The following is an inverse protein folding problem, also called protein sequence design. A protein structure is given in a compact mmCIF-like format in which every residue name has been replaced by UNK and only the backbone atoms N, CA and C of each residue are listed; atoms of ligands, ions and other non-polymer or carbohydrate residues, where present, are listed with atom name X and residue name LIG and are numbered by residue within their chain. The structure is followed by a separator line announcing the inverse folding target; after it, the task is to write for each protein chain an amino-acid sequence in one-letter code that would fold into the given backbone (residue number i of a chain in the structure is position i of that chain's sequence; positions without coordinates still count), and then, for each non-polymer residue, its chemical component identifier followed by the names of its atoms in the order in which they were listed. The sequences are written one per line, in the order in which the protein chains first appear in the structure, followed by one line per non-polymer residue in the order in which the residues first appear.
data_IF_030988136921
#
_entry.id   IF_030988136921
#
_cell.length_a   1.000
_cell.length_b   1.000
_cell.length_c   1.000
_cell.angle_alpha   90.00
_cell.angle_beta   90.00
_cell.angle_gamma   90.00
#
_symmetry.space_group_name_H-M   'P 1'
#
loop_
_entity.id
_entity.type
_entity.pdbx_description
1 polymer ?
#
# COMPACT_ATOMS: atom_id res chain seq x y z
N UNK A 1 -46.93 -42.55 -19.58
CA UNK A 1 -45.69 -42.45 -18.52
C UNK A 1 -44.82 -41.34 -18.74
N UNK A 2 -45.29 -39.92 -17.87
CA UNK A 2 -44.60 -39.06 -17.65
C UNK A 2 -43.39 -39.79 -16.49
N UNK A 3 -41.69 -39.82 -16.71
CA UNK A 3 -41.24 -39.48 -15.60
C UNK A 3 -41.38 -38.14 -15.20
N UNK A 4 -41.38 -37.85 -13.95
CA UNK A 4 -41.03 -36.47 -13.21
C UNK A 4 -39.50 -35.32 -13.50
N UNK A 5 -38.99 -35.26 -14.68
CA UNK A 5 -37.60 -34.65 -14.58
C UNK A 5 -37.57 -33.42 -13.19
N UNK A 6 -37.23 -34.07 -12.52
CA UNK A 6 -36.95 -33.25 -11.05
C UNK A 6 -35.59 -32.63 -11.78
N UNK A 7 -35.99 -31.18 -11.40
CA UNK A 7 -35.14 -30.03 -12.03
C UNK A 7 -34.35 -29.76 -10.58
N UNK A 8 -32.93 -30.28 -11.29
CA UNK A 8 -31.83 -30.10 -9.82
C UNK A 8 -31.04 -28.80 -10.05
N UNK A 9 -31.94 -27.85 -10.27
CA UNK A 9 -32.12 -25.91 -10.23
C UNK A 9 -31.80 -25.43 -9.55
N UNK A 10 -32.95 -25.71 -8.58
CA UNK A 10 -33.27 -25.02 -7.44
C UNK A 10 -31.41 -24.89 -6.43
N UNK A 11 -30.64 -26.04 -5.92
CA UNK A 11 -29.96 -26.28 -4.88
C UNK A 11 -28.52 -25.70 -5.59
N UNK A 12 -28.44 -25.73 -6.98
CA UNK A 12 -27.16 -25.29 -6.97
C UNK A 12 -27.33 -23.24 -7.13
N UNK A 13 -28.34 -23.07 -7.69
CA UNK A 13 -28.14 -21.50 -6.96
C UNK A 13 -28.33 -21.05 -5.66
N UNK A 14 -28.59 -21.44 -4.78
CA UNK A 14 -28.38 -21.64 -3.37
C UNK A 14 -26.93 -21.62 -2.87
N UNK A 15 -26.13 -23.00 -3.59
CA UNK A 15 -25.04 -23.24 -2.99
C UNK A 15 -23.84 -22.15 -3.51
N UNK A 16 -24.28 -21.78 -5.12
CA UNK A 16 -23.70 -20.76 -5.38
C UNK A 16 -23.40 -19.11 -5.22
N UNK A 17 -24.49 -18.72 -4.37
CA UNK A 17 -25.03 -17.60 -3.36
C UNK A 17 -23.90 -17.68 -2.19
N UNK A 18 -24.77 -19.49 -1.59
CA UNK A 18 -24.17 -19.33 -0.28
C UNK A 18 -21.88 -18.69 -0.46
N UNK A 19 -21.47 -19.74 -1.62
CA UNK A 19 -20.00 -19.61 -1.70
C UNK A 19 -19.91 -17.84 -1.97
N UNK A 20 -20.78 -16.89 -2.22
CA UNK A 20 -20.48 -15.93 -2.71
C UNK A 20 -20.65 -14.38 -1.34
N UNK A 21 -21.21 -14.98 -0.41
CA UNK A 21 -21.65 -14.15 0.40
C UNK A 21 -21.43 -14.76 2.03
N UNK A 22 -20.70 -16.00 2.02
CA UNK A 22 -20.29 -16.21 3.13
C UNK A 22 -19.07 -17.53 3.39
N UNK A 23 -18.39 -16.81 4.60
CA UNK A 23 -16.83 -17.18 4.87
C UNK A 23 -16.72 -18.47 5.34
N UNK A 24 -17.73 -19.40 4.92
CA UNK A 24 -17.54 -20.92 4.97
C UNK A 24 -18.04 -21.23 3.64
N UNK A 25 -17.78 -20.79 2.70
CA UNK A 25 -18.19 -21.05 1.09
C UNK A 25 -17.66 -22.57 1.01
N UNK A 26 -18.76 -23.17 0.37
CA UNK A 26 -18.98 -24.53 -0.28
C UNK A 26 -18.06 -24.89 -1.52
N UNK A 27 -16.94 -24.70 -1.49
CA UNK A 27 -16.41 -24.69 -3.07
C UNK A 27 -15.52 -23.52 -3.12
N UNK A 28 -14.57 -23.75 -4.55
CA UNK A 28 -13.23 -22.89 -4.50
C UNK A 28 -14.06 -21.60 -5.10
N UNK A 29 -13.40 -20.13 -4.57
CA UNK A 29 -14.17 -19.72 -5.12
C UNK A 29 -13.10 -18.63 -6.48
N UNK A 30 -13.42 -19.00 -7.59
CA UNK A 30 -12.72 -18.04 -8.47
C UNK A 30 -12.92 -16.72 -8.74
N UNK A 31 -12.03 -15.80 -8.46
CA UNK A 31 -11.92 -14.42 -8.81
C UNK A 31 -11.04 -14.31 -9.53
N UNK A 32 -11.55 -13.72 -10.61
CA UNK A 32 -10.76 -13.26 -11.92
C UNK A 32 -9.88 -12.39 -11.26
N UNK A 33 -9.42 -11.33 -10.23
CA UNK A 33 -8.47 -10.62 -9.77
C UNK A 33 -7.58 -11.25 -9.19
N UNK A 34 -6.49 -11.80 -9.25
CA UNK A 34 -5.49 -12.17 -8.73
C UNK A 34 -5.54 -11.77 -7.22
N UNK A 35 -5.18 -12.39 -6.32
CA UNK A 35 -5.18 -11.86 -4.94
C UNK A 35 -3.51 -11.23 -4.47
N UNK A 36 -3.74 -9.86 -4.37
CA UNK A 36 -2.87 -9.06 -4.20
C UNK A 36 -2.59 -9.03 -2.13
N UNK A 37 -1.35 -9.24 -1.97
CA UNK A 37 -1.55 -9.76 -0.34
C UNK A 37 -0.62 -8.28 -0.32
N UNK A 38 -0.95 -7.47 0.62
CA UNK A 38 0.21 -6.89 1.31
C UNK A 38 0.83 -7.18 2.43
N UNK A 39 1.96 -7.49 2.26
CA UNK A 39 2.99 -8.18 3.34
C UNK A 39 4.22 -7.74 3.75
N UNK A 40 4.96 -7.63 4.70
CA UNK A 40 6.52 -6.97 5.30
C UNK A 40 7.56 -7.68 3.97
N UNK A 41 8.25 -6.78 3.99
CA UNK A 41 9.27 -6.67 3.02
C UNK A 41 10.24 -7.61 4.00
N UNK A 42 11.10 -8.93 2.80
CA UNK A 42 11.90 -9.39 3.54
C UNK A 42 13.72 -9.27 3.05
N UNK A 43 14.35 -9.72 3.32
CA UNK A 43 15.40 -8.97 2.98
C UNK A 43 15.54 -10.00 1.64
N UNK A 44 15.34 -10.87 1.32
CA UNK A 44 15.02 -11.37 -0.54
C UNK A 44 14.19 -10.21 -1.35
N UNK A 45 13.68 -9.40 -0.59
CA UNK A 45 13.00 -8.45 -1.48
C UNK A 45 13.80 -6.92 -1.78
N UNK A 46 15.06 -7.27 -1.25
CA UNK A 46 15.91 -5.68 -1.73
C UNK A 46 16.11 -5.55 -2.85
N UNK A 47 16.22 -6.92 -3.59
CA UNK A 47 16.61 -6.07 -5.07
C UNK A 47 15.19 -5.63 -5.97
N UNK A 48 13.93 -6.07 -5.57
CA UNK A 48 12.83 -5.86 -6.46
C UNK A 48 12.48 -4.50 -5.62
N UNK A 49 12.75 -4.18 -4.42
CA UNK A 49 12.14 -2.87 -4.02
C UNK A 49 13.32 -1.85 -4.79
N UNK A 50 14.76 -2.18 -4.40
CA UNK A 50 15.50 -1.31 -5.47
C UNK A 50 15.20 -1.03 -7.27
N UNK A 51 14.60 -1.91 -7.70
CA UNK A 51 14.07 -1.65 -9.05
C UNK A 51 12.81 -1.21 -8.71
N UNK A 52 11.48 -1.06 -7.60
CA UNK A 52 10.76 -0.26 -8.11
C UNK A 52 11.11 1.25 -7.67
N UNK A 53 11.88 1.49 -6.80
CA UNK A 53 12.67 3.18 -6.48
C UNK A 53 12.97 3.22 -7.04
N UNK A 54 13.74 2.80 -8.49
CA UNK A 54 14.62 3.28 -9.35
C UNK A 54 13.86 4.57 -10.27
N UNK A 55 13.04 4.24 -10.89
CA UNK A 55 12.36 4.88 -11.67
C UNK A 55 12.16 6.47 -10.88
N UNK A 56 11.83 6.30 -9.26
CA UNK A 56 11.50 7.62 -8.79
C UNK A 56 12.67 8.29 -8.10
N UNK A 57 13.57 7.75 -8.15
CA UNK A 57 14.82 8.41 -7.89
C UNK A 57 15.64 8.72 -9.02
N UNK A 58 15.75 8.18 -10.20
CA UNK A 58 16.11 9.01 -11.21
C UNK A 58 15.08 10.29 -11.88
N UNK A 59 14.08 10.24 -11.23
CA UNK A 59 13.23 11.21 -11.69
C UNK A 59 13.35 12.68 -10.79
N UNK A 60 13.91 12.03 -9.70
CA UNK A 60 13.98 12.80 -8.68
C UNK A 60 13.21 13.49 -7.91
N UNK A 61 12.15 12.20 -7.78
CA UNK A 61 10.94 12.31 -7.29
C UNK A 61 11.49 11.65 -5.55
N UNK A 62 11.96 11.11 -5.91
CA UNK A 62 12.68 10.46 -4.26
C UNK A 62 14.06 10.51 -4.28
N UNK A 63 14.55 10.50 -2.96
CA UNK A 63 16.02 10.30 -2.62
C UNK A 63 16.46 9.09 -2.55
N UNK A 64 17.71 8.79 -3.53
CA UNK A 64 18.27 7.65 -4.11
C UNK A 64 18.89 6.91 -2.21
N UNK A 65 18.56 5.55 -2.37
CA UNK A 65 18.92 5.04 -1.16
C UNK A 65 20.01 4.08 -1.57
N UNK A 66 20.56 3.69 -0.49
CA UNK A 66 21.81 2.20 -0.69
C UNK A 66 21.24 1.18 -0.57
N UNK A 67 21.30 0.14 -1.17
CA UNK A 67 21.16 -0.78 -0.80
C UNK A 67 21.40 -1.69 0.62
N UNK A 68 22.66 -0.91 1.54
CA UNK A 68 22.40 -1.25 3.12
C UNK A 68 21.71 -0.40 3.49
N UNK A 69 21.14 0.90 3.44
CA UNK A 69 19.93 1.60 3.93
C UNK A 69 18.43 0.80 3.58
N UNK A 70 18.40 0.19 2.58
CA UNK A 70 17.36 -0.64 2.76
C UNK A 70 17.48 -2.01 3.29
N UNK A 71 18.91 -2.68 2.90
CA UNK A 71 18.67 -3.96 4.18
C UNK A 71 18.56 -3.65 5.42
N UNK A 72 18.97 -2.44 5.95
CA UNK A 72 18.93 -1.89 7.47
C UNK A 72 17.67 -1.92 7.89
N UNK A 73 17.13 -1.14 6.95
CA UNK A 73 15.73 -0.45 7.06
C UNK A 73 14.21 -1.47 6.62
N UNK A 74 14.65 -2.69 6.34
CA UNK A 74 13.67 -3.49 5.52
C UNK A 74 12.45 -4.07 6.41
N UNK A 75 12.32 -3.84 7.80
CA UNK A 75 11.09 -3.63 8.54
C UNK A 75 10.67 -2.72 8.21
N UNK A 76 10.83 -2.02 7.84
CA UNK A 76 10.01 -0.84 7.58
C UNK A 76 8.93 -0.74 6.32
N UNK A 77 9.29 -1.64 5.47
CA UNK A 77 9.04 -1.85 4.24
C UNK A 77 7.92 -2.80 4.30
N UNK A 78 6.92 -2.81 3.30
CA UNK A 78 5.80 -3.37 3.07
C UNK A 78 5.76 -3.60 0.99
N UNK A 79 5.77 -4.80 0.85
CA UNK A 79 4.97 -4.87 -0.63
C UNK A 79 3.85 -5.62 -0.83
N UNK A 80 3.48 -5.44 -1.79
CA UNK A 80 2.32 -6.08 -2.62
C UNK A 80 2.72 -7.28 -3.90
N UNK A 81 2.70 -8.26 -3.48
CA UNK A 81 3.03 -9.10 -4.47
C UNK A 81 2.03 -9.85 -5.23
N UNK A 82 2.11 -9.79 -6.77
CA UNK A 82 1.35 -10.40 -7.53
C UNK A 82 2.19 -11.63 -7.90
N UNK A 83 1.79 -12.65 -8.53
CA UNK A 83 2.58 -13.98 -8.96
C UNK A 83 3.94 -13.77 -8.83
N UNK A 84 4.38 -13.76 -7.70
CA UNK A 84 5.86 -13.83 -6.84
C UNK A 84 6.62 -12.59 -7.56
N UNK A 85 5.80 -11.55 -8.00
CA UNK A 85 6.89 -10.66 -8.23
C UNK A 85 5.97 -9.00 -7.42
N UNK A 86 7.08 -8.03 -6.94
CA UNK A 86 6.45 -7.05 -6.35
C UNK A 86 5.92 -6.09 -7.32
N UNK A 87 4.28 -5.71 -7.10
CA UNK A 87 3.69 -4.96 -7.74
C UNK A 87 4.03 -3.53 -7.30
N UNK A 88 3.88 -3.27 -6.01
CA UNK A 88 4.22 -2.07 -5.11
C UNK A 88 5.08 -2.04 -3.92
N UNK A 89 5.56 -1.07 -3.19
CA UNK A 89 6.05 -1.35 -2.20
C UNK A 89 5.98 0.24 -1.78
N UNK A 90 5.57 0.15 -0.39
CA UNK A 90 5.79 1.39 0.79
C UNK A 90 6.68 1.34 1.72
N UNK A 91 7.31 2.55 2.19
CA UNK A 91 7.96 2.40 3.89
C UNK A 91 7.24 2.98 4.48
N UNK A 92 6.87 2.39 5.85
CA UNK A 92 6.46 2.82 7.07
C UNK A 92 7.15 3.52 8.50
N UNK A 93 7.13 4.72 8.56
CA UNK A 93 7.81 5.21 9.39
C UNK A 93 6.73 5.43 11.16
N UNK A 94 6.88 4.62 12.12
CA UNK A 94 6.09 4.85 12.69
C UNK A 94 6.31 6.28 13.91
N UNK A 95 5.60 7.08 14.94
CA UNK A 95 5.72 7.95 15.24
C UNK A 95 4.38 7.71 16.56
N UNK A 96 4.97 6.45 17.53
CA UNK A 96 3.79 6.33 18.02
C UNK A 96 3.40 7.44 19.38
N UNK A 97 4.43 7.90 19.82
CA UNK A 97 4.18 9.15 21.04
C UNK A 97 3.63 10.16 20.64
N UNK A 98 3.71 10.69 18.94
CA UNK A 98 3.01 11.64 18.24
C UNK A 98 1.35 11.15 17.93
N UNK A 99 1.02 9.88 18.08
CA UNK A 99 0.02 9.27 16.99
C UNK A 99 -0.01 9.35 15.39
N UNK A 100 1.30 9.65 14.95
CA UNK A 100 1.69 9.82 13.49
C UNK A 100 2.74 8.69 13.00
N UNK A 101 2.42 8.67 11.72
CA UNK A 101 3.85 7.63 10.53
C UNK A 101 4.04 8.50 9.63
N UNK A 102 4.58 8.04 9.03
CA UNK A 102 5.50 9.08 7.59
C UNK A 102 5.30 7.01 6.88
N UNK A 103 4.59 7.64 5.38
CA UNK A 103 4.18 6.45 4.48
C UNK A 103 5.52 7.30 3.45
N UNK A 104 6.36 6.88 3.11
CA UNK A 104 7.30 7.10 2.37
C UNK A 104 8.03 6.01 1.46
N UNK A 105 8.36 6.19 0.45
CA UNK A 105 8.63 5.02 -0.85
C UNK A 105 7.58 4.18 -1.19
N UNK A 106 6.46 5.31 -1.66
CA UNK A 106 5.53 4.62 -2.49
C UNK A 106 6.09 4.65 -4.08
N UNK A 107 6.18 3.25 -4.27
CA UNK A 107 6.10 3.03 -5.46
C UNK A 107 5.40 2.34 -6.17
N UNK A 108 5.28 2.40 -7.52
CA UNK A 108 4.79 0.74 -8.14
C UNK A 108 5.05 0.41 -9.62
N UNK A 109 5.54 -0.58 -9.64
CA UNK A 109 5.76 -1.18 -10.84
C UNK A 109 5.29 -0.23 -12.46
N UNK A 110 5.82 -0.13 -12.62
CA UNK A 110 5.07 0.70 -14.01
C UNK A 110 4.43 -0.32 -15.10
N UNK A 111 4.56 -1.55 -15.40
CA UNK A 111 3.45 -2.46 -16.06
C UNK A 111 2.21 -2.46 -14.90
N UNK A 112 2.18 -2.62 -13.95
CA UNK A 112 1.05 -2.24 -13.30
C UNK A 112 0.22 -0.50 -12.40
N UNK A 113 0.85 0.27 -13.40
CA UNK A 113 0.62 1.55 -13.30
C UNK A 113 -0.99 2.18 -14.00
N UNK A 114 -1.43 2.86 -13.55
CA UNK A 114 -3.22 3.25 -14.31
C UNK A 114 -4.13 2.39 -13.74
N UNK A 115 -3.88 0.91 -13.00
CA UNK A 115 -4.81 0.24 -12.74
C UNK A 115 -5.00 0.50 -10.95
N UNK A 116 -4.71 1.27 -10.33
CA UNK A 116 -5.20 1.61 -9.26
C UNK A 116 -4.40 1.02 -8.08
N UNK A 117 -3.25 0.43 -8.30
CA UNK A 117 -2.22 0.02 -7.51
C UNK A 117 -1.72 0.75 -6.53
N UNK A 118 -1.30 1.77 -6.78
CA UNK A 118 -0.61 3.23 -5.73
C UNK A 118 -1.79 3.38 -4.42
N UNK A 119 -3.68 3.84 -5.24
CA UNK A 119 -4.29 3.86 -4.21
C UNK A 119 -5.00 2.42 -3.52
N UNK A 120 -4.87 1.27 -4.14
CA UNK A 120 -4.81 0.33 -3.22
C UNK A 120 -3.90 -0.12 -1.82
N UNK A 121 -2.21 0.51 -2.49
CA UNK A 121 -1.45 0.47 -1.64
C UNK A 121 -1.34 1.58 -0.53
N UNK A 122 -2.13 2.14 -0.73
CA UNK A 122 -2.20 3.45 0.21
C UNK A 122 -3.38 3.14 1.26
N UNK A 123 -4.45 2.95 0.67
CA UNK A 123 -5.41 1.95 1.86
C UNK A 123 -4.71 1.43 2.20
N UNK A 124 -4.42 0.04 1.83
CA UNK A 124 -3.25 -0.60 2.78
C UNK A 124 -2.59 -0.31 4.10
N UNK A 125 -2.13 0.68 3.53
CA UNK A 125 -1.27 0.97 4.71
C UNK A 125 -1.54 1.79 5.12
N UNK A 126 -3.15 2.58 5.15
CA UNK A 126 -4.11 3.59 6.05
C UNK A 126 -4.43 2.16 7.14
N UNK A 127 -4.77 1.05 7.07
CA UNK A 127 -5.22 -0.39 7.34
C UNK A 127 -4.59 -0.14 8.11
N UNK A 128 -3.28 -0.55 7.81
CA UNK A 128 -1.78 -0.87 8.59
C UNK A 128 -1.94 0.02 9.74
N UNK A 129 -2.02 1.60 9.48
CA UNK A 129 -1.82 2.46 10.64
C UNK A 129 -3.02 2.28 11.24
N UNK A 130 -3.96 2.07 11.17
CA UNK A 130 -5.08 2.21 11.87
C UNK A 130 -5.10 1.06 13.08
N UNK A 131 -4.51 -0.47 12.48
CA UNK A 131 -4.48 -1.42 13.12
C UNK A 131 -3.22 -1.06 14.35
N UNK A 132 -2.00 -0.30 14.19
CA UNK A 132 -1.20 0.11 15.27
C UNK A 132 -1.43 1.59 15.98
N UNK A 133 -2.62 1.64 16.09
CA UNK A 133 -3.27 2.96 16.50
C UNK A 133 -2.51 4.30 15.82
N UNK A 134 -2.13 4.13 15.12
CA UNK A 134 -1.93 5.59 14.37
C UNK A 134 -3.06 6.48 14.09
N UNK A 135 -3.52 8.17 14.26
CA UNK A 135 -4.51 9.07 14.13
C UNK A 135 -4.02 9.61 12.55
N UNK A 136 -3.06 9.82 11.90
CA UNK A 136 -2.28 10.80 11.37
C UNK A 136 -1.34 10.17 10.75
N UNK A 137 -1.58 9.89 9.08
CA UNK A 137 -0.65 9.44 7.99
C UNK A 137 0.32 10.83 7.46
N UNK A 138 1.17 11.14 7.28
CA UNK A 138 2.08 12.53 6.72
C UNK A 138 2.74 11.43 5.54
N UNK A 139 3.09 12.64 4.52
CA UNK A 139 3.99 12.57 3.18
C UNK A 139 4.72 13.34 2.80
N UNK A 140 5.82 13.19 2.50
CA UNK A 140 6.70 14.36 2.19
C UNK A 140 7.08 14.16 0.71
N UNK A 141 6.47 15.04 -0.50
CA UNK A 141 6.67 15.11 -1.78
C UNK A 141 6.99 16.02 -2.20
N UNK A 142 7.80 16.22 -3.28
CA UNK A 142 8.05 17.34 -4.47
C UNK A 142 7.44 17.18 -5.55
N UNK A 143 6.71 16.13 -5.88
CA UNK A 143 6.14 16.02 -7.60
C UNK A 143 5.15 15.72 -7.32
N UNK A 144 4.03 14.82 -6.40
CA UNK A 144 3.22 13.94 -5.97
C UNK A 144 1.81 14.12 -5.79
N UNK A 145 1.93 15.96 -5.23
CA UNK A 145 0.98 16.87 -4.67
C UNK A 145 -0.49 16.78 -4.61
N UNK A 146 -0.76 16.73 -5.73
CA UNK A 146 -2.13 16.10 -6.20
C UNK A 146 -2.73 15.09 -6.34
N UNK A 147 -1.30 14.21 -6.27
CA UNK A 147 -2.28 12.49 -5.85
C UNK A 147 -2.69 12.28 -4.72
N UNK A 148 -1.90 12.99 -3.39
CA UNK A 148 -2.19 12.65 -2.35
C UNK A 148 -3.48 13.72 -1.77
N UNK A 149 -3.30 14.96 -2.70
CA UNK A 149 -4.72 15.41 -1.82
C UNK A 149 -5.79 14.85 -2.44
N UNK A 150 -6.07 14.13 -3.78
CA UNK A 150 -7.33 14.17 -4.27
C UNK A 150 -7.56 12.66 -3.47
N UNK A 151 -6.59 11.91 -2.60
CA UNK A 151 -7.20 10.70 -1.34
C UNK A 151 -7.07 11.36 -0.04
N UNK A 152 -7.56 12.65 0.03
CA UNK A 152 -7.57 13.18 1.31
C UNK A 152 -6.47 13.77 2.33
N UNK A 153 -5.15 14.42 1.67
CA UNK A 153 -4.63 14.49 2.19
C UNK A 153 -4.67 16.09 2.09
N UNK A 154 -4.04 16.83 3.47
CA UNK A 154 -3.87 18.41 3.49
C UNK A 154 -3.24 18.64 3.77
N UNK A 155 -2.87 19.90 2.86
CA UNK A 155 -1.47 20.98 3.19
C UNK A 155 -0.97 21.00 4.88
N UNK A 156 0.32 20.50 4.80
CA UNK A 156 0.66 21.08 6.41
C UNK A 156 1.74 22.06 6.63
N UNK A 157 2.11 22.17 7.46
CA UNK A 157 3.37 22.51 7.87
C UNK A 157 4.35 21.60 8.30
N UNK A 158 5.75 22.10 8.40
CA UNK A 158 6.93 21.14 9.14
C UNK A 158 6.70 21.53 10.45
N UNK A 159 6.63 21.78 11.23
CA UNK A 159 6.19 22.52 12.28
C UNK A 159 5.05 21.50 12.87
N UNK A 160 4.37 20.70 12.15
CA UNK A 160 2.80 19.86 12.36
C UNK A 160 3.40 18.30 12.74
N UNK A 161 4.72 18.10 11.97
CA UNK A 161 5.49 16.85 12.09
C UNK A 161 6.18 16.13 13.18
N UNK A 162 6.10 15.25 13.45
CA UNK A 162 7.11 14.26 14.86
C UNK A 162 8.30 15.22 14.82
N UNK A 163 8.47 15.83 16.05
CA UNK A 163 10.12 16.50 16.05
C UNK A 163 11.18 16.27 15.58
N UNK A 164 11.34 15.04 15.87
CA UNK A 164 12.38 13.35 15.57
C UNK A 164 12.61 13.68 13.92
N UNK A 165 11.32 13.78 13.03
CA UNK A 165 11.48 13.93 11.63
C UNK A 165 11.58 15.33 11.64
N UNK A 166 11.38 16.49 11.80
CA UNK A 166 11.87 17.86 11.84
C UNK A 166 13.50 17.91 11.31
N UNK A 167 13.95 17.35 12.59
CA UNK A 167 15.09 17.31 12.74
C UNK A 167 16.05 16.77 11.24
N UNK A 168 15.71 15.89 10.87
CA UNK A 168 15.99 14.94 9.92
C UNK A 168 15.45 15.95 8.34
N UNK A 169 14.84 16.88 8.47
CA UNK A 169 13.99 17.44 7.24
C UNK A 169 15.09 18.16 6.35
N UNK A 170 14.82 17.76 4.89
CA UNK A 170 15.71 17.93 3.64
C UNK A 170 15.49 19.72 3.39
N UNK A 171 16.01 20.65 3.61
CA UNK A 171 15.65 21.84 3.17
C UNK A 171 15.99 22.13 1.75
N UNK A 172 17.05 21.59 1.23
CA UNK A 172 17.64 21.54 -0.05
C UNK A 172 16.31 21.15 -0.92
N UNK A 173 16.00 20.03 -0.68
CA UNK A 173 14.49 19.48 -1.57
C UNK A 173 13.25 19.84 -1.18
N UNK A 174 13.41 20.95 -0.47
CA UNK A 174 12.05 21.75 -0.44
C UNK A 174 10.46 21.28 -0.52
N UNK A 175 10.55 20.06 -0.01
CA UNK A 175 9.81 18.51 -0.16
C UNK A 175 8.65 19.18 1.01
N UNK A 176 7.10 19.27 -0.04
CA UNK A 176 5.96 19.65 0.71
C UNK A 176 5.27 18.34 1.73
N UNK A 177 4.93 19.39 2.47
CA UNK A 177 4.15 18.39 3.92
C UNK A 177 2.75 17.92 3.74
N UNK A 178 1.97 16.89 3.72
CA UNK A 178 0.74 16.80 3.50
C UNK A 178 0.33 15.73 4.76
N UNK A 179 -0.86 15.82 5.15
CA UNK A 179 -1.21 14.93 6.44
C UNK A 179 -2.79 14.56 6.12
N UNK A 180 -2.89 13.47 6.56
CA UNK A 180 -4.34 12.93 6.18
C UNK A 180 -4.73 12.28 7.92
N UNK A 181 -5.94 12.74 8.33
CA UNK A 181 -6.17 12.06 9.70
C UNK A 181 -7.03 10.83 9.19
N UNK A 182 -6.76 9.79 9.85
CA UNK A 182 -7.55 8.24 9.49
C UNK A 182 -8.72 8.21 10.18
#
# INVERSE_FOLDING_TARGET
HGFPQQVAGGHLDGALLRELFTRDGVGTLITDQPFEELRPARIDDVAGILELLRPLEESGALVRRSRERIETEIDRFFLMERDGMASACAAFYGYPAEGMAELACLAVNPDYRNRGRGALMLERMEDLARQRGICRLFVLTTQTAHWFRERGFEPARLADLPMAKQALYNYRRNSKVFIKTL
#
